data_IF_017902569615
#
_entry.id   IF_017902569615
#
_cell.length_a   1.000
_cell.length_b   1.000
_cell.length_c   1.000
_cell.angle_alpha   90.00
_cell.angle_beta   90.00
_cell.angle_gamma   90.00
#
_symmetry.space_group_name_H-M   'P 1'
#
loop_
_entity.id
_entity.type
_entity.pdbx_description
1 polymer ?
#
# COMPACT_ATOMS: atom_id res chain seq x y z
N UNK A 1 -56.15 -16.17 20.81
CA UNK A 1 -55.92 -15.16 20.79
C UNK A 1 -54.67 -14.95 22.17
N UNK A 2 -54.52 -15.79 22.66
CA UNK A 2 -53.04 -16.38 23.56
C UNK A 2 -51.16 -16.17 22.48
N UNK A 3 -51.50 -16.29 20.96
CA UNK A 3 -50.34 -16.36 20.13
C UNK A 3 -50.48 -15.04 19.52
N UNK A 4 -51.48 -14.32 19.58
CA UNK A 4 -51.50 -12.81 18.97
C UNK A 4 -50.89 -11.88 20.08
N UNK A 5 -51.10 -11.75 21.02
CA UNK A 5 -50.87 -11.06 21.90
C UNK A 5 -49.13 -11.60 22.72
N UNK A 6 -48.57 -12.42 22.33
CA UNK A 6 -47.12 -13.23 22.31
C UNK A 6 -46.62 -12.40 21.46
N UNK A 7 -46.77 -12.83 20.17
CA UNK A 7 -46.35 -11.78 18.73
C UNK A 7 -46.27 -10.31 19.27
N UNK A 8 -47.48 -9.81 19.73
CA UNK A 8 -47.54 -8.32 20.04
C UNK A 8 -46.19 -7.93 21.40
N UNK A 9 -46.23 -9.07 22.41
CA UNK A 9 -45.02 -8.32 23.24
C UNK A 9 -43.98 -8.54 22.81
N UNK A 10 -43.61 -9.54 21.89
CA UNK A 10 -42.39 -9.65 21.46
C UNK A 10 -41.68 -8.33 20.27
N UNK A 11 -42.67 -7.69 19.46
CA UNK A 11 -42.47 -6.20 19.00
C UNK A 11 -42.51 -5.60 19.83
N UNK A 12 -43.23 -5.17 20.90
CA UNK A 12 -42.96 -4.02 21.47
C UNK A 12 -41.99 -4.18 22.23
N UNK A 13 -40.97 -4.65 22.59
CA UNK A 13 -39.84 -3.98 24.19
C UNK A 13 -39.20 -4.13 23.38
N UNK A 14 -38.58 -4.16 21.96
CA UNK A 14 -37.50 -3.65 21.36
C UNK A 14 -36.83 -2.41 21.89
N UNK A 15 -36.17 -1.84 22.73
CA UNK A 15 -35.39 -0.48 22.68
C UNK A 15 -34.67 -0.09 20.68
N UNK A 16 -35.42 0.92 20.42
CA UNK A 16 -34.98 1.22 19.22
C UNK A 16 -33.68 1.76 19.34
N UNK A 17 -32.72 1.12 18.10
CA UNK A 17 -31.22 0.98 18.28
C UNK A 17 -31.28 2.96 18.15
N UNK A 18 -30.12 3.43 19.07
CA UNK A 18 -29.71 4.99 18.82
C UNK A 18 -28.50 4.83 17.59
N UNK A 19 -28.51 3.81 17.07
CA UNK A 19 -27.21 4.07 15.66
C UNK A 19 -27.07 2.62 15.27
N UNK A 20 -26.82 2.31 14.02
CA UNK A 20 -26.41 1.11 13.80
C UNK A 20 -24.35 1.15 13.37
N UNK A 21 -24.05 -0.13 14.21
CA UNK A 21 -22.73 -0.52 13.82
C UNK A 21 -22.22 -1.57 13.32
N UNK A 22 -21.08 -2.05 12.91
CA UNK A 22 -20.93 -3.09 12.47
C UNK A 22 -19.27 -3.48 13.22
N UNK A 23 -19.01 -4.65 13.46
CA UNK A 23 -17.60 -5.29 13.99
C UNK A 23 -16.80 -5.29 12.88
N UNK A 24 -15.95 -4.49 14.06
CA UNK A 24 -14.55 -3.71 13.50
C UNK A 24 -13.26 -5.14 13.09
N UNK A 25 -13.54 -6.27 14.06
CA UNK A 25 -12.39 -7.00 14.69
C UNK A 25 -13.34 -8.60 13.97
N UNK A 26 -11.40 -9.15 13.59
CA UNK A 26 -11.86 -10.78 13.17
C UNK A 26 -12.82 -11.46 13.60
N UNK A 27 -13.09 -11.47 15.22
CA UNK A 27 -13.91 -11.94 15.99
C UNK A 27 -13.93 -11.23 17.35
N UNK A 28 -15.04 -10.54 17.60
CA UNK A 28 -15.52 -10.20 18.98
C UNK A 28 -16.33 -10.76 19.66
N UNK A 29 -16.24 -10.94 20.83
CA UNK A 29 -16.82 -11.25 22.14
C UNK A 29 -17.59 -10.45 22.60
N UNK A 30 -18.88 -10.24 22.55
CA UNK A 30 -19.94 -9.92 23.82
C UNK A 30 -19.84 -10.29 24.84
N UNK A 31 -20.24 -9.32 25.94
CA UNK A 31 -20.14 -9.67 27.44
C UNK A 31 -20.91 -9.45 27.99
N UNK A 32 -21.98 -10.13 29.05
CA UNK A 32 -22.99 -9.77 29.66
C UNK A 32 -23.06 -8.54 30.68
N UNK A 33 -22.11 -7.81 30.93
CA UNK A 33 -21.89 -6.71 31.37
C UNK A 33 -20.98 -5.80 31.03
N UNK A 34 -20.85 -4.68 31.34
CA UNK A 34 -20.26 -3.76 31.52
C UNK A 34 -18.79 -3.60 32.50
N UNK A 35 -18.50 -4.75 32.94
CA UNK A 35 -18.03 -4.78 34.33
C UNK A 35 -16.73 -5.04 34.04
N UNK A 36 -15.59 -4.99 34.73
CA UNK A 36 -14.63 -5.79 34.76
C UNK A 36 -14.57 -7.48 34.98
N UNK A 37 -15.46 -7.72 35.92
CA UNK A 37 -15.55 -9.41 35.64
C UNK A 37 -16.86 -9.49 34.95
N UNK A 38 -16.53 -9.97 33.65
CA UNK A 38 -17.66 -10.13 32.51
C UNK A 38 -17.99 -11.52 32.13
N UNK A 39 -18.73 -11.92 31.61
CA UNK A 39 -19.25 -13.15 31.28
C UNK A 39 -19.45 -13.51 29.77
N UNK A 40 -19.20 -14.12 29.05
CA UNK A 40 -18.94 -14.02 27.36
C UNK A 40 -20.30 -14.70 27.32
N UNK A 41 -20.95 -13.97 26.42
CA UNK A 41 -22.59 -14.12 25.80
C UNK A 41 -22.55 -14.75 24.63
N UNK A 42 -21.77 -14.08 23.57
CA UNK A 42 -21.61 -14.57 21.73
C UNK A 42 -20.48 -13.55 21.30
N UNK A 43 -20.25 -14.52 19.82
CA UNK A 43 -19.35 -14.03 19.44
C UNK A 43 -19.92 -13.34 18.00
N UNK A 44 -19.05 -12.08 17.30
CA UNK A 44 -19.65 -12.18 16.30
C UNK A 44 -18.27 -11.75 15.60
N UNK A 45 -18.82 -11.74 13.61
CA UNK A 45 -17.16 -11.61 13.43
C UNK A 45 -17.32 -10.40 12.52
N UNK A 46 -16.38 -10.30 11.68
CA UNK A 46 -16.11 -8.94 11.24
C UNK A 46 -16.71 -8.70 9.91
N UNK A 47 -17.87 -6.92 10.15
CA UNK A 47 -18.87 -6.78 9.68
C UNK A 47 -20.15 -7.41 9.45
N UNK A 48 -20.00 -8.31 11.19
CA UNK A 48 -21.61 -8.25 11.29
C UNK A 48 -22.23 -6.74 12.04
N UNK A 49 -23.66 -6.74 11.47
CA UNK A 49 -24.33 -5.72 11.88
C UNK A 49 -24.70 -5.44 13.42
N UNK A 50 -24.29 -4.63 14.31
CA UNK A 50 -24.69 -4.34 15.23
C UNK A 50 -25.62 -3.21 15.34
N UNK A 51 -26.90 -3.58 16.10
CA UNK A 51 -27.88 -2.06 16.73
C UNK A 51 -27.08 -1.81 18.07
N UNK A 52 -26.48 -0.76 17.83
CA UNK A 52 -26.08 0.19 19.18
C UNK A 52 -27.18 0.67 20.32
N UNK A 53 -27.38 0.21 21.34
CA UNK A 53 -28.37 0.18 22.59
C UNK A 53 -28.13 1.59 23.18
N UNK A 54 -26.57 1.65 23.91
CA UNK A 54 -26.35 2.41 25.12
C UNK A 54 -24.46 2.65 24.99
N UNK A 55 -23.86 3.51 25.11
CA UNK A 55 -22.99 3.86 25.12
C UNK A 55 -22.47 3.85 26.88
N UNK A 56 -21.61 3.67 27.30
CA UNK A 56 -21.11 3.85 28.43
C UNK A 56 -19.69 3.73 28.46
N UNK A 57 -18.34 5.23 28.75
CA UNK A 57 -17.16 4.97 28.41
C UNK A 57 -16.67 4.77 27.27
N UNK A 58 -15.50 3.33 27.37
CA UNK A 58 -14.89 2.80 26.38
C UNK A 58 -16.18 1.97 25.92
N UNK A 59 -17.08 1.60 26.66
CA UNK A 59 -18.21 0.03 25.57
C UNK A 59 -19.09 0.66 25.54
N UNK A 60 -19.76 0.00 24.68
CA UNK A 60 -21.18 -0.11 24.17
C UNK A 60 -22.01 -1.28 24.33
N UNK A 61 -23.38 -1.15 24.58
CA UNK A 61 -24.07 -2.16 24.61
C UNK A 61 -24.62 -2.22 23.30
N UNK A 62 -25.24 -3.87 22.60
CA UNK A 62 -25.22 -3.78 21.32
C UNK A 62 -26.45 -4.94 21.65
N UNK A 63 -26.90 -5.04 20.15
CA UNK A 63 -28.05 -6.27 19.89
C UNK A 63 -27.71 -6.99 18.51
N UNK A 64 -27.20 -7.87 18.61
CA UNK A 64 -27.05 -8.85 17.12
C UNK A 64 -28.31 -9.24 15.94
N UNK A 65 -28.00 -9.01 14.95
CA UNK A 65 -28.57 -9.72 14.29
C UNK A 65 -29.92 -10.94 14.88
N UNK A 66 -29.11 -11.47 15.17
CA UNK A 66 -30.09 -12.78 16.17
C UNK A 66 -30.96 -12.54 17.22
N UNK A 67 -30.95 -11.00 17.81
CA UNK A 67 -31.89 -10.39 18.57
C UNK A 67 -30.58 -10.27 20.35
N UNK A 68 -29.20 -11.06 20.26
CA UNK A 68 -28.70 -11.40 21.58
C UNK A 68 -28.35 -9.83 21.70
N UNK A 69 -28.23 -9.81 23.09
CA UNK A 69 -27.42 -8.27 23.45
C UNK A 69 -26.69 -8.35 24.52
N UNK A 70 -25.47 -7.59 24.31
CA UNK A 70 -24.59 -7.75 25.22
C UNK A 70 -23.39 -6.55 25.24
N UNK A 71 -22.07 -6.17 25.55
CA UNK A 71 -21.61 -5.35 25.72
C UNK A 71 -20.25 -5.73 24.73
N UNK A 72 -19.89 -4.74 24.32
CA UNK A 72 -18.44 -4.63 23.14
C UNK A 72 -17.51 -3.49 23.52
N UNK A 73 -16.16 -3.34 23.34
CA UNK A 73 -15.41 -2.49 23.05
C UNK A 73 -15.78 -1.55 22.17
N UNK A 74 -15.40 0.10 22.36
CA UNK A 74 -15.94 0.81 21.47
C UNK A 74 -15.15 0.54 19.93
N UNK A 75 -13.85 0.08 20.49
CA UNK A 75 -12.43 0.23 19.69
C UNK A 75 -12.67 -1.37 18.74
N UNK A 76 -13.49 -1.93 19.19
CA UNK A 76 -14.26 -2.78 17.98
C UNK A 76 -15.35 -2.64 16.90
N UNK A 77 -15.94 -1.41 17.17
CA UNK A 77 -17.13 -1.07 16.34
C UNK A 77 -16.54 -0.20 15.02
N UNK A 78 -17.02 -0.35 13.68
CA UNK A 78 -17.05 0.21 12.66
C UNK A 78 -18.29 1.19 12.46
N UNK A 79 -18.56 2.41 12.43
CA UNK A 79 -19.99 3.79 12.55
C UNK A 79 -20.44 2.75 10.88
N UNK A 80 -21.16 3.27 10.70
CA UNK A 80 -22.12 2.78 9.56
C UNK A 80 -21.59 3.42 8.32
N UNK A 81 -21.01 5.46 8.52
CA UNK A 81 -20.31 6.09 7.22
C UNK A 81 -18.90 5.25 7.02
N UNK A 82 -18.31 4.67 8.44
CA UNK A 82 -17.05 4.20 7.76
C UNK A 82 -16.91 2.91 7.13
N UNK A 83 -17.90 1.99 7.65
CA UNK A 83 -18.21 0.41 6.66
C UNK A 83 -18.50 0.87 5.34
N UNK A 84 -19.19 1.91 5.06
CA UNK A 84 -20.63 2.24 3.51
C UNK A 84 -18.36 2.87 2.81
N UNK A 85 -17.66 4.06 3.81
CA UNK A 85 -16.61 4.32 2.88
C UNK A 85 -15.61 2.79 2.75
N UNK A 86 -15.64 1.66 3.62
CA UNK A 86 -14.79 0.56 3.45
C UNK A 86 -15.24 -0.11 2.38
N UNK A 87 -16.56 -0.18 2.05
CA UNK A 87 -17.44 -0.76 0.84
C UNK A 87 -17.50 0.02 -0.47
N UNK A 88 -17.02 0.96 -0.19
CA UNK A 88 -17.00 1.91 -1.52
C UNK A 88 -15.49 1.70 -1.86
N UNK A 89 -14.55 1.67 -1.09
CA UNK A 89 -12.73 1.39 -1.43
C UNK A 89 -12.93 0.02 -1.77
N UNK A 90 -13.20 -0.55 -1.12
CA UNK A 90 -13.51 -2.70 -1.91
C UNK A 90 -13.86 -2.20 -3.17
N UNK A 91 -15.13 -1.49 -3.00
CA UNK A 91 -15.37 -1.89 -4.76
C UNK A 91 -14.93 -0.96 -5.80
N UNK A 92 -14.12 -0.03 -5.53
CA UNK A 92 -13.21 0.33 -6.33
C UNK A 92 -12.04 0.08 -6.62
N UNK A 93 -11.35 -0.37 -5.85
CA UNK A 93 -10.09 -0.84 -5.70
C UNK A 93 -9.90 -2.19 -6.33
N UNK A 94 -11.54 -3.08 -6.46
CA UNK A 94 -11.84 -4.40 -7.39
C UNK A 94 -11.60 -4.24 -8.73
N UNK A 95 -11.63 -2.80 -9.42
CA UNK A 95 -11.25 -2.66 -10.35
C UNK A 95 -10.02 -1.66 -10.85
N UNK A 96 -9.39 -1.57 -9.99
CA UNK A 96 -7.81 -0.80 -10.43
C UNK A 96 -6.99 -1.68 -10.61
N UNK A 97 -6.31 -1.42 -11.44
CA UNK A 97 -5.03 -2.64 -12.26
C UNK A 97 -4.06 -2.62 -11.16
N UNK A 98 -3.41 -4.02 -10.97
CA UNK A 98 -2.34 -4.57 -9.33
C UNK A 98 -0.77 -3.99 -10.55
N UNK A 99 -0.35 -2.94 -9.73
CA UNK A 99 1.13 -2.07 -10.61
C UNK A 99 1.98 -2.93 -9.29
N UNK A 100 1.81 -3.80 -7.97
CA UNK A 100 2.61 -4.38 -7.54
C UNK A 100 2.27 -5.59 -6.77
N UNK A 101 2.99 -6.52 -6.29
CA UNK A 101 3.05 -7.16 -5.22
C UNK A 101 3.14 -7.52 -4.56
N UNK A 102 3.27 -7.58 -2.85
CA UNK A 102 3.97 -8.04 -1.95
C UNK A 102 3.16 -8.43 -1.11
N UNK A 103 3.95 -8.59 0.34
CA UNK A 103 3.54 -8.76 1.70
C UNK A 103 3.43 -7.56 2.76
N UNK A 104 3.13 -7.90 4.18
CA UNK A 104 3.24 -6.82 5.48
C UNK A 104 4.61 -7.52 5.75
N UNK A 105 5.49 -6.16 6.24
CA UNK A 105 6.98 -6.61 6.40
C UNK A 105 6.66 -6.62 8.23
N UNK A 106 5.76 -6.27 8.80
CA UNK A 106 5.37 -6.07 9.97
C UNK A 106 3.98 -6.10 10.51
N UNK A 107 3.69 -5.98 11.80
CA UNK A 107 2.33 -5.68 12.10
C UNK A 107 1.91 -4.53 12.17
N UNK A 108 0.68 -3.97 10.85
CA UNK A 108 0.56 -2.90 10.28
C UNK A 108 -1.04 -2.40 10.62
N UNK A 109 -1.23 -1.80 10.35
CA UNK A 109 -2.36 -0.76 10.61
C UNK A 109 -2.92 -0.61 9.11
N UNK A 110 -4.11 -1.03 8.72
CA UNK A 110 -4.49 -0.84 7.59
C UNK A 110 -5.82 0.17 8.23
N UNK A 111 -5.88 1.65 7.11
CA UNK A 111 -6.72 2.79 7.23
C UNK A 111 -7.32 3.11 6.05
N UNK A 112 -8.43 3.51 6.03
CA UNK A 112 -9.32 4.12 5.32
C UNK A 112 -8.84 4.94 4.06
N UNK A 113 -8.04 5.78 4.29
CA UNK A 113 -7.49 7.10 3.79
C UNK A 113 -5.70 7.40 4.06
N UNK A 114 -5.32 7.21 3.23
CA UNK A 114 -3.44 8.13 3.60
C UNK A 114 -3.73 8.83 4.58
N UNK A 115 -2.75 8.60 6.10
CA UNK A 115 -2.56 9.34 6.69
C UNK A 115 -2.63 8.72 8.05
N UNK A 116 -1.81 9.43 9.41
CA UNK A 116 -1.70 8.51 10.18
C UNK A 116 -2.81 8.56 11.05
N UNK A 117 -3.22 10.06 10.80
CA UNK A 117 -4.86 10.18 11.77
C UNK A 117 -6.44 10.06 11.37
N UNK A 118 -5.83 8.90 9.80
CA UNK A 118 -6.81 8.28 9.38
C UNK A 118 -7.83 7.41 10.62
N UNK A 119 -9.03 6.97 10.48
CA UNK A 119 -9.45 5.95 10.97
C UNK A 119 -8.67 4.37 10.10
N UNK A 120 -8.67 3.65 11.32
CA UNK A 120 -8.01 2.25 11.22
C UNK A 120 -9.62 1.11 11.21
N UNK A 121 -8.91 0.61 9.77
CA UNK A 121 -9.81 -0.81 9.47
C UNK A 121 -9.89 -1.75 10.28
N UNK A 122 -8.63 -2.26 9.62
CA UNK A 122 -7.80 -3.74 10.66
C UNK A 122 -6.25 -3.58 10.90
N UNK A 123 -6.19 -4.61 11.70
CA UNK A 123 -4.57 -4.54 11.71
C UNK A 123 -4.55 -5.97 10.87
N UNK A 124 -3.24 -5.52 10.56
CA UNK A 124 -2.54 -6.83 9.60
C UNK A 124 -1.56 -7.49 10.33
N UNK A 125 -1.28 -8.83 10.52
CA UNK A 125 -0.43 -9.58 10.96
C UNK A 125 0.83 -9.33 10.00
N UNK A 126 1.90 -9.83 9.88
CA UNK A 126 3.34 -10.13 8.96
C UNK A 126 3.06 -11.10 8.30
N UNK A 127 3.43 -10.64 6.93
CA UNK A 127 3.49 -11.86 5.91
C UNK A 127 2.20 -12.00 5.16
N UNK A 128 1.10 -11.62 5.33
CA UNK A 128 -0.35 -10.81 4.89
C UNK A 128 0.38 -10.38 3.13
N UNK A 129 -0.01 -11.29 2.19
CA UNK A 129 -0.24 -11.03 0.39
C UNK A 129 -1.16 -9.70 0.83
N UNK A 130 -0.73 -8.97 -0.51
CA UNK A 130 -0.80 -7.86 -0.68
C UNK A 130 -0.71 -7.37 -2.42
N UNK A 131 -1.86 -6.89 -2.59
CA UNK A 131 -2.23 -6.52 -4.42
C UNK A 131 -1.46 -5.06 -4.07
N UNK A 132 -0.96 -4.20 -4.43
CA UNK A 132 -0.44 -2.85 -4.90
C UNK A 132 -1.22 -2.83 -5.52
N UNK A 133 -2.14 -1.10 -5.81
CA UNK A 133 -3.26 -0.55 -6.75
C UNK A 133 -2.47 0.93 -6.77
N UNK A 134 -2.63 1.85 -5.92
CA UNK A 134 -1.71 2.82 -6.14
C UNK A 134 -1.11 3.78 -4.74
N UNK A 135 -0.59 4.29 -4.73
CA UNK A 135 0.62 5.73 -3.99
C UNK A 135 0.30 6.83 -3.82
N UNK A 136 -0.17 7.26 -2.71
CA UNK A 136 -0.20 8.62 -2.18
C UNK A 136 0.46 9.19 -1.38
N UNK A 137 1.23 10.59 -1.87
CA UNK A 137 1.97 11.52 -0.38
C UNK A 137 1.31 11.94 0.55
N UNK A 138 1.19 11.63 1.84
CA UNK A 138 0.41 12.34 2.77
C UNK A 138 1.04 13.06 3.63
N UNK A 139 0.65 13.83 4.35
CA UNK A 139 1.55 15.07 5.20
C UNK A 139 1.85 14.56 6.30
N UNK A 140 2.78 14.57 7.06
CA UNK A 140 2.76 13.60 8.40
C UNK A 140 2.51 15.17 8.98
N UNK A 141 1.51 14.94 9.78
CA UNK A 141 0.91 15.72 10.88
C UNK A 141 1.98 15.62 11.80
N UNK A 142 2.63 16.72 12.65
CA UNK A 142 3.12 16.36 14.22
C UNK A 142 2.77 16.47 14.91
N UNK A 143 2.43 15.34 15.67
CA UNK A 143 1.86 14.73 17.03
C UNK A 143 1.32 15.99 17.67
N UNK A 144 0.35 16.32 17.81
CA UNK A 144 -0.53 17.57 18.53
C UNK A 144 -0.81 16.30 19.61
N UNK A 145 -0.34 15.73 20.85
CA UNK A 145 -0.84 15.19 21.52
C UNK A 145 -1.17 13.48 21.40
N UNK A 146 -0.41 12.99 21.12
CA UNK A 146 -1.00 11.81 20.60
C UNK A 146 -1.10 10.90 21.86
N UNK A 147 -2.29 10.23 22.21
CA UNK A 147 -2.13 9.15 23.48
C UNK A 147 -0.98 7.60 23.60
N UNK A 148 -0.39 7.66 24.28
CA UNK A 148 0.89 6.64 24.36
C UNK A 148 0.85 5.89 23.82
N UNK A 149 -0.51 5.24 24.38
CA UNK A 149 -0.81 3.66 23.92
C UNK A 149 -0.83 3.26 22.55
N UNK A 150 -1.01 4.20 21.39
CA UNK A 150 -0.95 4.12 20.29
C UNK A 150 0.72 3.80 19.43
N UNK A 151 1.72 4.43 20.01
CA UNK A 151 3.10 4.10 19.56
C UNK A 151 3.72 2.85 19.68
N UNK A 152 3.44 2.14 20.40
CA UNK A 152 4.00 0.53 20.48
C UNK A 152 3.90 -0.34 19.61
N UNK A 153 3.21 -0.09 18.56
CA UNK A 153 2.94 -0.80 17.44
C UNK A 153 3.78 -0.17 16.21
N UNK A 154 4.14 0.82 16.29
CA UNK A 154 4.66 1.63 14.88
C UNK A 154 6.40 1.32 14.81
N UNK A 155 7.02 1.15 16.13
CA UNK A 155 8.12 1.51 16.31
C UNK A 155 8.96 0.31 16.44
N UNK A 156 8.88 -0.83 16.30
CA UNK A 156 9.91 -2.01 15.52
C UNK A 156 10.42 -1.59 15.16
N UNK A 157 12.12 -0.89 15.08
CA UNK A 157 12.63 -1.01 14.51
C UNK A 157 14.04 -2.10 15.35
N UNK A 158 14.59 -3.07 14.45
CA UNK A 158 15.59 -3.99 14.88
C UNK A 158 16.39 -3.20 16.16
N UNK A 159 16.43 -3.54 17.25
CA UNK A 159 17.49 -3.24 18.14
C UNK A 159 18.70 -4.28 18.23
N UNK A 160 19.63 -4.38 17.66
CA UNK A 160 20.72 -5.01 17.72
C UNK A 160 22.16 -4.55 17.17
N UNK A 161 22.89 -4.12 17.94
CA UNK A 161 23.86 -3.50 17.40
C UNK A 161 25.11 -2.95 19.10
N UNK A 162 25.41 -4.18 19.44
CA UNK A 162 26.35 -3.94 20.91
C UNK A 162 27.63 -3.01 20.15
N UNK A 163 27.77 -2.23 21.35
CA UNK A 163 28.93 -1.32 21.66
C UNK A 163 30.12 -2.30 21.88
N UNK A 164 31.20 -2.79 20.96
CA UNK A 164 32.34 -3.55 21.43
C UNK A 164 33.27 -2.04 21.94
N UNK A 165 33.59 -1.77 23.40
CA UNK A 165 34.62 -1.04 24.13
C UNK A 165 36.05 -1.94 23.36
N UNK A 166 36.69 -0.78 22.71
CA UNK A 166 38.07 -1.13 22.85
C UNK A 166 39.03 0.47 22.91
N UNK A 167 39.70 0.81 23.69
CA UNK A 167 40.41 1.89 24.34
C UNK A 167 41.10 2.44 23.37
N UNK A 168 41.59 3.76 23.23
CA UNK A 168 42.14 4.64 23.05
C UNK A 168 43.85 4.25 22.96
N UNK A 169 44.80 4.77 22.39
CA UNK A 169 45.09 6.19 22.83
C UNK A 169 45.89 7.56 21.20
N UNK A 170 45.66 8.21 21.33
CA UNK A 170 46.41 9.11 21.23
C UNK A 170 47.27 9.36 19.54
N UNK A 171 47.15 10.32 18.94
CA UNK A 171 48.27 11.08 18.47
C UNK A 171 47.87 11.73 17.19
N UNK A 172 47.91 13.52 17.81
CA UNK A 172 48.05 14.15 16.98
C UNK A 172 48.45 14.35 15.32
N UNK A 173 47.98 15.24 14.44
CA UNK A 173 47.98 15.79 13.40
C UNK A 173 47.49 16.67 12.61
N UNK A 174 46.97 17.66 12.89
CA UNK A 174 47.02 19.22 11.59
C UNK A 174 45.86 19.01 10.17
N UNK A 175 45.56 20.01 10.40
CA UNK A 175 44.66 20.89 9.17
C UNK A 175 43.99 19.96 7.97
N UNK A 176 43.18 19.69 7.43
CA UNK A 176 42.52 19.83 6.36
C UNK A 176 40.85 20.88 6.08
N UNK A 177 41.33 21.87 5.54
CA UNK A 177 40.16 23.01 5.44
C UNK A 177 38.77 22.42 5.01
N UNK A 178 38.12 22.38 6.05
CA UNK A 178 36.59 21.81 5.75
C UNK A 178 35.83 23.01 4.39
N UNK A 179 36.01 22.25 2.78
CA UNK A 179 35.08 23.15 1.72
C UNK A 179 33.95 23.24 2.37
N UNK A 180 33.02 24.39 1.99
CA UNK A 180 32.21 25.30 2.44
C UNK A 180 31.30 24.39 2.08
N UNK A 181 30.47 23.36 2.94
CA UNK A 181 28.50 23.34 3.21
C UNK A 181 27.90 24.70 2.01
N UNK A 182 27.49 24.52 1.03
CA UNK A 182 26.75 25.41 0.49
C UNK A 182 25.44 26.46 1.34
N UNK A 183 25.71 27.28 1.99
CA UNK A 183 24.82 27.85 2.35
C UNK A 183 23.43 28.02 1.76
N UNK A 184 22.57 27.29 3.10
CA UNK A 184 21.35 27.38 2.73
C UNK A 184 20.65 28.51 3.14
N UNK A 185 19.83 29.18 1.86
CA UNK A 185 19.37 30.33 1.58
C UNK A 185 18.27 30.59 3.40
N UNK A 186 18.85 31.68 4.07
CA UNK A 186 17.80 31.77 5.19
C UNK A 186 16.52 32.48 4.61
N UNK A 187 15.53 31.62 5.91
CA UNK A 187 14.07 31.67 5.39
C UNK A 187 13.16 30.59 3.87
N UNK A 188 13.57 30.07 3.89
CA UNK A 188 12.29 28.96 3.55
C UNK A 188 11.83 27.78 4.87
N UNK A 189 11.00 28.21 4.95
CA UNK A 189 10.10 27.27 6.24
C UNK A 189 10.62 25.75 5.46
N UNK A 190 10.25 25.18 6.74
CA UNK A 190 10.94 24.06 6.02
C UNK A 190 9.97 23.05 5.30
N UNK A 191 9.62 22.66 4.17
CA UNK A 191 8.86 21.85 3.17
C UNK A 191 8.27 20.70 4.35
N UNK A 192 6.87 20.58 4.31
CA UNK A 192 6.22 19.70 5.33
C UNK A 192 6.38 18.20 5.13
N UNK A 193 7.18 17.49 5.95
CA UNK A 193 7.35 16.13 5.65
C UNK A 193 5.98 14.79 5.38
N UNK A 194 6.24 14.14 4.18
CA UNK A 194 5.59 13.63 3.87
C UNK A 194 5.91 11.97 3.80
N UNK A 195 5.11 11.47 3.87
CA UNK A 195 4.84 9.74 4.13
C UNK A 195 4.63 9.23 2.73
N UNK A 196 5.22 7.87 2.32
CA UNK A 196 4.32 7.08 1.10
C UNK A 196 3.22 6.59 1.44
N UNK A 197 1.94 6.33 1.04
CA UNK A 197 1.47 5.44 1.60
C UNK A 197 0.37 4.91 0.66
N UNK A 198 0.26 3.48 0.33
CA UNK A 198 -0.23 2.42 -0.50
C UNK A 198 -1.38 2.00 -0.47
N UNK A 199 -2.44 2.32 -1.42
CA UNK A 199 -3.67 1.67 -1.66
C UNK A 199 -3.55 -0.14 -2.12
N UNK A 200 -3.89 -0.88 -1.12
CA UNK A 200 -3.49 -2.74 -1.12
C UNK A 200 -5.10 -2.83 -0.74
N UNK A 201 -5.09 -4.23 -1.56
CA UNK A 201 -5.36 -5.49 -1.07
C UNK A 201 -4.95 -6.41 -0.83
N UNK A 202 -5.24 -6.69 0.60
CA UNK A 202 -4.74 -8.04 1.77
C UNK A 202 -5.76 -8.82 1.42
N UNK A 203 -5.01 -10.03 1.11
CA UNK A 203 -5.84 -11.19 1.09
C UNK A 203 -5.73 -11.91 2.23
N UNK A 204 -6.89 -12.14 3.39
CA UNK A 204 -6.86 -12.56 4.43
C UNK A 204 -6.54 -14.01 4.79
N UNK A 205 -5.86 -14.84 5.63
CA UNK A 205 -6.17 -16.15 5.92
C UNK A 205 -7.37 -16.67 5.97
N UNK A 206 -8.46 -15.87 6.20
CA UNK A 206 -10.27 -16.24 6.19
C UNK A 206 -10.75 -16.09 4.74
N UNK A 207 -9.86 -15.90 3.76
CA UNK A 207 -10.08 -15.58 2.74
C UNK A 207 -10.73 -14.06 1.98
N UNK A 208 -10.92 -13.78 3.23
CA UNK A 208 -11.62 -12.45 2.84
C UNK A 208 -10.77 -11.21 2.29
N UNK A 209 -10.53 -10.01 1.92
CA UNK A 209 -9.83 -9.10 0.59
C UNK A 209 -10.69 -8.00 1.56
N UNK A 210 -9.83 -7.33 1.68
CA UNK A 210 -9.69 -5.91 2.86
C UNK A 210 -8.82 -5.18 1.35
N UNK A 211 -9.72 -3.54 1.40
CA UNK A 211 -9.03 -2.70 0.97
C UNK A 211 -8.71 -1.66 1.49
N UNK A 212 -7.48 -0.99 1.63
CA UNK A 212 -6.81 0.02 2.38
C UNK A 212 -5.78 0.33 2.60
N UNK A 213 -5.36 1.45 3.63
CA UNK A 213 -4.22 2.07 2.49
C UNK A 213 -2.99 1.86 3.56
N UNK A 214 -2.22 1.41 3.39
CA UNK A 214 -1.14 1.04 4.50
C UNK A 214 -0.20 2.00 4.52
N UNK A 215 0.77 2.30 5.23
CA UNK A 215 1.82 2.98 5.27
C UNK A 215 3.22 2.50 4.45
N UNK A 216 3.94 2.94 3.63
CA UNK A 216 5.02 2.39 2.46
C UNK A 216 6.13 1.47 3.02
N UNK A 217 6.91 1.96 4.06
CA UNK A 217 7.63 1.15 4.89
C UNK A 217 7.21 -0.16 5.13
N UNK A 218 5.69 -0.21 5.72
CA UNK A 218 5.06 -1.77 6.06
C UNK A 218 5.25 -2.90 4.94
N UNK A 219 5.39 -2.18 3.58
CA UNK A 219 5.11 -2.94 2.66
C UNK A 219 6.42 -3.51 1.79
N UNK A 220 6.88 -5.12 1.97
CA UNK A 220 7.51 -5.66 1.02
C UNK A 220 6.84 -5.96 -0.27
N UNK A 221 7.91 -5.61 -1.07
CA UNK A 221 7.66 -5.89 -2.24
C UNK A 221 8.04 -6.91 -3.21
N UNK A 222 7.14 -8.17 -3.57
CA UNK A 222 7.59 -9.33 -4.35
C UNK A 222 8.27 -9.23 -5.47
N UNK A 223 9.66 -8.76 -5.49
CA UNK A 223 10.44 -8.27 -7.18
C UNK A 223 11.33 -9.44 -7.03
N UNK A 224 10.86 -10.59 -8.59
CA UNK A 224 11.63 -11.48 -8.58
C UNK A 224 13.22 -11.47 -8.45
N UNK A 225 14.00 -12.07 -8.50
CA UNK A 225 15.68 -12.35 -8.19
C UNK A 225 16.28 -12.42 -10.01
N UNK A 226 17.13 -11.59 -10.42
CA UNK A 226 17.80 -10.52 -9.65
C UNK A 226 17.88 -9.28 -9.94
N UNK A 227 16.26 -8.55 -9.42
CA UNK A 227 16.35 -6.82 -9.92
C UNK A 227 16.15 -6.29 -8.58
N UNK A 228 15.86 -7.26 -7.54
CA UNK A 228 16.96 -6.19 -6.49
C UNK A 228 18.20 -5.55 -6.07
N UNK A 229 19.01 -6.54 -6.54
CA UNK A 229 20.45 -6.24 -6.41
C UNK A 229 20.64 -5.38 -7.93
N UNK A 230 20.19 -5.55 -8.82
CA UNK A 230 20.62 -4.37 -10.27
C UNK A 230 19.60 -3.01 -9.26
N UNK A 231 18.09 -3.22 -9.19
CA UNK A 231 17.55 -1.76 -8.62
C UNK A 231 19.11 -0.73 -6.86
N UNK A 232 19.36 -1.71 -6.15
CA UNK A 232 20.36 -1.46 -5.44
C UNK A 232 21.14 -0.99 -5.72
N UNK A 233 21.93 -1.46 -6.58
CA UNK A 233 23.37 -1.56 -7.42
C UNK A 233 23.60 -0.04 -8.17
N UNK A 234 21.89 0.58 -8.47
CA UNK A 234 21.91 1.88 -9.39
C UNK A 234 21.08 3.01 -7.98
N UNK A 235 21.50 2.49 -7.21
CA UNK A 235 21.13 3.15 -5.96
C UNK A 235 19.33 3.74 -5.89
N UNK A 236 18.65 2.70 -6.73
CA UNK A 236 17.13 3.01 -7.06
C UNK A 236 16.35 2.23 -6.07
N UNK A 237 15.47 3.31 -4.97
CA UNK A 237 14.09 2.28 -4.50
C UNK A 237 13.44 2.25 -5.45
N UNK A 238 12.81 0.49 -5.21
CA UNK A 238 11.64 -0.07 -6.29
C UNK A 238 10.65 0.52 -5.55
N UNK A 239 9.61 0.67 -6.77
CA UNK A 239 8.84 1.15 -6.62
C UNK A 239 6.96 0.00 -6.90
N UNK A 240 7.38 -0.51 -8.28
CA UNK A 240 6.33 -1.27 -9.24
C UNK A 240 7.54 -2.13 -10.02
N UNK A 241 6.87 -3.10 -10.64
CA UNK A 241 7.54 -3.71 -11.41
C UNK A 241 6.43 -4.82 -12.03
N UNK A 242 6.60 -5.05 -13.29
CA UNK A 242 5.64 -5.93 -14.32
C UNK A 242 6.81 -6.96 -15.23
N UNK A 243 6.36 -7.82 -15.47
CA UNK A 243 6.68 -8.87 -16.51
C UNK A 243 6.29 -7.86 -18.06
N UNK A 244 7.25 -7.57 -18.76
CA UNK A 244 6.89 -7.50 -20.11
C UNK A 244 6.71 -8.65 -20.87
N UNK A 245 7.36 -9.17 -21.73
CA UNK A 245 7.15 -10.65 -21.89
C UNK A 245 7.87 -11.83 -21.80
N UNK A 246 7.84 -12.73 -22.24
CA UNK A 246 8.86 -13.80 -22.07
C UNK A 246 9.62 -14.05 -23.20
N UNK A 247 10.96 -14.36 -23.46
CA UNK A 247 11.92 -15.37 -24.84
C UNK A 247 12.52 -16.30 -24.39
N UNK A 248 13.05 -17.11 -25.26
CA UNK A 248 13.43 -18.63 -24.72
C UNK A 248 15.23 -18.21 -24.52
N UNK A 249 15.33 -18.87 -23.31
CA UNK A 249 17.06 -19.23 -22.73
C UNK A 249 17.52 -20.28 -23.48
N UNK A 250 18.93 -20.09 -23.95
CA UNK A 250 19.70 -20.86 -24.87
C UNK A 250 19.58 -22.60 -24.57
N UNK A 251 19.27 -22.86 -22.67
CA UNK A 251 18.42 -24.35 -22.60
C UNK A 251 17.23 -24.35 -22.94
N UNK A 252 16.83 -23.69 -23.44
CA UNK A 252 15.25 -23.94 -24.01
C UNK A 252 14.08 -23.67 -22.99
N UNK A 253 14.06 -22.93 -21.83
CA UNK A 253 13.42 -22.56 -20.83
C UNK A 253 12.85 -20.88 -21.49
N UNK A 254 11.62 -20.71 -20.95
CA UNK A 254 10.67 -19.40 -20.91
C UNK A 254 11.78 -18.08 -19.85
N UNK A 255 12.20 -17.42 -20.13
CA UNK A 255 12.49 -16.29 -19.60
C UNK A 255 12.00 -15.07 -19.19
N UNK A 256 11.70 -14.67 -18.54
CA UNK A 256 10.90 -13.34 -18.02
C UNK A 256 11.46 -12.06 -18.24
N UNK A 257 10.84 -10.87 -19.21
CA UNK A 257 11.77 -9.69 -19.45
C UNK A 257 10.85 -8.58 -18.58
N UNK A 258 11.77 -7.81 -17.84
CA UNK A 258 11.03 -6.92 -16.85
C UNK A 258 11.38 -5.21 -16.99
N UNK A 259 10.07 -4.89 -16.75
CA UNK A 259 10.14 -3.12 -16.22
C UNK A 259 10.18 -3.43 -15.37
N UNK A 260 10.85 -2.39 -14.34
CA UNK A 260 11.58 -1.89 -12.92
C UNK A 260 11.38 -0.38 -12.89
N UNK A 261 10.45 0.37 -12.07
CA UNK A 261 10.55 1.46 -11.82
C UNK A 261 10.70 1.74 -10.47
N UNK A 262 11.02 2.81 -10.55
CA UNK A 262 12.03 3.20 -8.80
C UNK A 262 11.85 4.33 -8.55
N UNK A 263 12.94 5.21 -7.76
CA UNK A 263 12.84 6.49 -7.43
C UNK A 263 13.99 6.16 -6.84
N UNK A 264 14.93 7.76 -6.40
CA UNK A 264 16.29 7.49 -6.28
C UNK A 264 16.18 9.28 -5.25
N UNK A 265 14.88 9.39 -4.58
CA UNK A 265 14.69 10.21 -4.03
C UNK A 265 14.03 9.78 -2.65
N UNK A 266 13.92 10.66 -1.54
CA UNK A 266 13.24 10.33 -0.41
C UNK A 266 12.06 9.85 -0.89
N UNK A 267 10.96 9.35 0.55
CA UNK A 267 9.98 9.08 0.63
C UNK A 267 9.21 10.47 0.34
N UNK A 268 7.69 10.23 -0.26
CA UNK A 268 6.76 11.41 0.13
C UNK A 268 6.80 12.96 -1.07
N UNK A 269 7.75 11.68 -2.18
CA UNK A 269 7.64 12.36 -3.28
C UNK A 269 6.79 13.10 -3.95
N UNK A 270 6.05 13.91 -5.01
CA UNK A 270 5.40 14.05 -5.58
C UNK A 270 4.92 12.94 -6.67
N UNK A 271 6.29 12.68 -7.04
CA UNK A 271 6.10 11.79 -8.25
C UNK A 271 6.23 10.07 -8.13
N UNK A 272 5.41 9.19 -8.49
CA UNK A 272 5.28 7.87 -7.77
C UNK A 272 6.34 7.21 -8.27
N UNK A 273 7.23 7.62 -9.54
CA UNK A 273 8.68 7.23 -9.78
C UNK A 273 9.70 7.82 -10.27
N UNK A 274 10.60 8.17 -10.40
CA UNK A 274 11.64 8.88 -11.23
C UNK A 274 12.50 8.41 -12.02
N UNK A 275 12.56 7.27 -12.06
CA UNK A 275 13.25 6.17 -13.04
C UNK A 275 12.92 5.13 -12.99
N UNK A 276 13.23 4.64 -14.78
CA UNK A 276 12.57 3.43 -15.05
C UNK A 276 14.04 2.22 -15.63
N UNK A 277 13.83 1.16 -15.59
CA UNK A 277 14.88 0.40 -16.34
C UNK A 277 13.93 -1.20 -16.96
N UNK A 278 14.56 -1.10 -17.90
CA UNK A 278 14.42 -2.70 -18.61
C UNK A 278 15.15 -3.65 -18.46
N UNK A 279 14.88 -4.29 -18.04
CA UNK A 279 16.27 -5.71 -17.89
C UNK A 279 15.37 -6.72 -18.94
N UNK A 280 16.03 -6.99 -19.79
CA UNK A 280 16.30 -8.59 -20.81
C UNK A 280 16.90 -9.14 -20.83
N UNK A 281 16.95 -10.57 -21.30
CA UNK A 281 17.77 -11.69 -21.34
C UNK A 281 18.55 -11.59 -22.20
N UNK A 282 20.04 -11.42 -22.10
CA UNK A 282 21.16 -12.02 -22.82
C UNK A 282 21.91 -13.16 -23.42
N UNK A 283 21.01 -13.78 -24.40
CA UNK A 283 21.16 -15.32 -24.86
C UNK A 283 22.69 -15.37 -24.75
N UNK A 284 23.98 -14.83 -24.99
CA UNK A 284 25.14 -15.04 -25.06
C UNK A 284 25.79 -15.22 -23.57
N UNK A 285 25.27 -14.48 -22.60
CA UNK A 285 25.90 -14.41 -21.44
C UNK A 285 25.06 -14.93 -20.21
N UNK A 286 23.50 -16.19 -20.72
CA UNK A 286 22.58 -16.67 -20.25
C UNK A 286 22.58 -15.94 -18.93
N UNK A 287 22.23 -14.58 -18.68
CA UNK A 287 21.91 -13.32 -17.66
C UNK A 287 20.97 -12.02 -18.04
N UNK A 288 20.76 -11.59 -17.29
CA UNK A 288 19.88 -10.27 -17.30
C UNK A 288 20.89 -9.21 -17.80
N UNK A 289 20.42 -8.49 -18.94
CA UNK A 289 21.44 -7.41 -19.61
C UNK A 289 20.39 -5.97 -19.13
N UNK A 290 20.74 -4.55 -18.93
CA UNK A 290 19.84 -3.43 -18.95
C UNK A 290 19.15 -2.88 -20.24
N UNK A 291 18.29 -2.90 -21.26
CA UNK A 291 18.35 -3.02 -22.24
C UNK A 291 17.77 -1.40 -22.34
N UNK A 292 17.32 -1.04 -21.18
CA UNK A 292 17.08 0.66 -21.75
C UNK A 292 16.95 1.16 -19.91
N UNK A 293 17.61 2.49 -19.95
CA UNK A 293 17.44 3.42 -18.57
C UNK A 293 16.80 4.46 -19.22
N UNK A 294 15.57 5.26 -18.20
CA UNK A 294 15.25 6.36 -18.34
C UNK A 294 15.29 7.10 -16.97
N UNK A 295 15.91 8.27 -16.67
CA UNK A 295 15.96 8.90 -15.41
C UNK A 295 15.30 10.32 -15.44
N UNK A 296 15.06 11.01 -14.65
CA UNK A 296 14.43 12.43 -14.52
C UNK A 296 13.08 12.54 -15.05
N UNK A 297 12.17 11.07 -15.10
CA UNK A 297 10.95 11.24 -15.35
C UNK A 297 9.93 11.54 -13.88
N UNK A 298 8.54 12.20 -13.85
CA UNK A 298 7.62 12.47 -12.86
C UNK A 298 6.35 11.46 -13.41
N UNK A 299 6.99 10.29 -13.34
CA UNK A 299 6.10 9.04 -13.45
C UNK A 299 4.84 9.02 -12.16
N UNK A 300 3.63 8.76 -12.79
CA UNK A 300 2.22 8.74 -11.86
C UNK A 300 1.90 6.93 -12.91
N UNK A 301 1.73 5.73 -11.93
CA UNK A 301 1.06 4.53 -11.84
C UNK A 301 -0.64 5.20 -12.07
N UNK A 302 -1.12 3.79 -12.64
CA UNK A 302 -0.49 2.55 -13.74
C UNK A 302 0.24 2.90 -14.78
N UNK A 303 0.92 2.28 -14.99
CA UNK A 303 1.51 1.21 -16.52
C UNK A 303 0.63 0.71 -16.81
N UNK A 304 0.56 1.75 -18.20
CA UNK A 304 -0.94 0.27 -19.34
C UNK A 304 0.13 -0.50 -20.22
N UNK A 305 -0.11 -1.78 -20.27
CA UNK A 305 0.08 -2.45 -21.59
C UNK A 305 -0.35 -2.66 -22.31
N UNK A 306 -0.05 -3.05 -23.69
CA UNK A 306 -0.49 -3.35 -24.80
C UNK A 306 0.18 -3.94 -25.79
N UNK A 307 -0.49 -5.06 -26.37
CA UNK A 307 0.72 -6.33 -27.43
C UNK A 307 -0.04 -5.60 -28.50
N UNK A 308 1.12 -5.19 -29.50
CA UNK A 308 0.66 -4.89 -30.73
C UNK A 308 0.43 -5.89 -31.45
N UNK A 309 -0.29 -5.62 -32.44
CA UNK A 309 -0.66 -6.67 -33.64
C UNK A 309 0.59 -7.11 -34.65
N UNK A 310 1.05 -8.48 -34.22
CA UNK A 310 2.28 -8.71 -34.98
C UNK A 310 3.16 -9.87 -34.29
N UNK A 311 4.34 -9.85 -34.46
CA UNK A 311 4.45 -10.90 -33.15
C UNK A 311 4.68 -11.12 -31.86
N UNK A 312 4.59 -11.70 -31.50
CA UNK A 312 4.36 -11.94 -29.83
C UNK A 312 5.14 -11.57 -28.72
N UNK A 313 5.99 -10.73 -29.29
CA UNK A 313 7.41 -10.23 -28.66
C UNK A 313 7.00 -8.31 -28.91
N UNK A 314 6.25 -8.11 -29.68
CA UNK A 314 6.04 -6.76 -29.84
C UNK A 314 4.97 -6.11 -28.74
N UNK A 315 5.44 -5.55 -28.13
CA UNK A 315 4.28 -4.55 -26.70
C UNK A 315 4.87 -3.12 -26.93
N UNK A 316 3.94 -2.49 -26.34
CA UNK A 316 4.11 -1.19 -26.04
C UNK A 316 3.69 -0.83 -24.49
N UNK A 317 4.42 0.32 -23.47
CA UNK A 317 3.98 0.77 -22.44
C UNK A 317 3.58 2.07 -22.08
N UNK A 318 3.13 2.79 -21.38
CA UNK A 318 3.01 3.89 -21.27
C UNK A 318 2.47 4.17 -19.70
N UNK A 319 2.84 5.78 -19.15
CA UNK A 319 2.54 6.22 -18.54
C UNK A 319 2.10 7.73 -18.85
N UNK A 320 1.56 8.33 -17.20
CA UNK A 320 1.10 9.51 -17.18
C UNK A 320 2.73 10.62 -16.67
N UNK A 321 3.43 10.95 -17.25
CA UNK A 321 4.77 12.05 -17.02
C UNK A 321 4.38 13.21 -16.59
N UNK A 322 4.73 14.08 -15.70
CA UNK A 322 4.34 15.10 -15.02
C UNK A 322 6.16 16.39 -15.05
N UNK A 323 6.89 15.99 -15.58
CA UNK A 323 8.38 16.64 -15.52
C UNK A 323 8.18 18.18 -16.36
N UNK A 324 7.22 18.05 -17.20
CA UNK A 324 7.04 19.50 -17.67
C UNK A 324 5.78 20.32 -16.73
N UNK A 325 5.35 19.54 -16.02
CA UNK A 325 4.09 20.42 -14.64
C UNK A 325 2.90 20.40 -15.16
N UNK A 326 2.35 19.38 -16.48
CA UNK A 326 1.22 19.02 -16.98
C UNK A 326 2.34 17.78 -17.24
N UNK A 327 0.62 16.96 -17.36
CA UNK A 327 0.37 15.38 -17.66
C UNK A 327 0.67 15.18 -19.45
N UNK A 328 1.80 14.41 -19.73
CA UNK A 328 2.36 14.17 -20.72
C UNK A 328 2.43 12.41 -20.80
N UNK A 329 1.57 11.93 -22.01
CA UNK A 329 1.70 10.49 -21.99
C UNK A 329 3.02 10.32 -22.71
N UNK A 330 3.81 9.16 -21.88
CA UNK A 330 4.92 8.61 -22.48
C UNK A 330 4.77 7.21 -22.96
N UNK A 331 4.79 6.83 -24.04
CA UNK A 331 4.94 5.19 -24.62
C UNK A 331 6.12 4.94 -25.16
N UNK A 332 6.49 3.47 -24.82
CA UNK A 332 7.37 3.44 -25.38
C UNK A 332 7.00 2.07 -25.88
N UNK A 333 7.53 1.36 -27.53
CA UNK A 333 7.82 0.72 -27.80
C UNK A 333 8.78 -0.25 -27.85
N UNK A 334 8.28 -2.20 -27.42
CA UNK A 334 9.41 -3.08 -27.02
C UNK A 334 9.79 -3.65 -28.32
N UNK A 335 10.57 -4.18 -29.04
CA UNK A 335 10.63 -5.19 -30.07
C UNK A 335 11.46 -5.81 -29.76
N UNK A 336 11.35 -7.43 -29.17
CA UNK A 336 12.17 -8.40 -28.82
C UNK A 336 12.96 -8.02 -27.66
N UNK A 337 14.19 -7.17 -27.53
CA UNK A 337 14.81 -7.10 -26.54
C UNK A 337 15.09 -5.47 -26.42
N UNK A 338 14.92 -4.96 -27.86
CA UNK A 338 15.05 -3.20 -27.82
C UNK A 338 13.80 -2.36 -27.66
N UNK A 339 13.86 -1.30 -26.85
CA UNK A 339 13.19 -0.66 -26.18
C UNK A 339 13.17 0.92 -26.87
N UNK A 340 12.33 1.44 -26.72
CA UNK A 340 12.24 2.86 -27.60
C UNK A 340 11.30 4.00 -27.64
N UNK A 341 11.72 5.04 -27.06
CA UNK A 341 10.52 6.02 -27.09
C UNK A 341 9.85 6.09 -28.37
N UNK A 342 8.72 6.20 -28.52
CA UNK A 342 7.84 6.66 -29.45
C UNK A 342 7.49 8.30 -29.25
N UNK A 343 8.28 8.99 -30.22
CA UNK A 343 7.68 10.03 -30.32
C UNK A 343 6.30 10.37 -31.20
N UNK A 344 5.70 11.67 -30.13
CA UNK A 344 3.78 11.75 -31.01
C UNK A 344 3.52 11.74 -32.49
N UNK A 345 5.41 12.16 -33.34
CA UNK A 345 4.99 12.68 -34.73
C UNK A 345 5.09 11.28 -35.93
N UNK A 346 5.46 9.86 -35.10
CA UNK A 346 5.36 8.56 -35.86
C UNK A 346 3.94 7.92 -35.91
N UNK A 347 3.39 8.47 -34.96
CA UNK A 347 1.96 7.05 -34.53
C UNK A 347 0.75 7.29 -35.90
N UNK A 348 1.17 8.77 -36.66
CA UNK A 348 0.30 9.11 -37.69
C UNK A 348 0.93 8.47 -39.04
N UNK A 349 2.11 7.94 -39.28
CA UNK A 349 2.85 7.16 -40.55
C UNK A 349 2.92 5.88 -40.69
N UNK A 350 2.71 5.25 -39.42
CA UNK A 350 1.71 3.74 -39.56
C UNK A 350 0.96 3.01 -40.35
N UNK A 351 -0.03 4.29 -40.04
CA UNK A 351 -1.30 4.08 -40.51
C UNK A 351 -1.91 4.33 -42.20
N UNK A 352 -0.41 4.65 -42.44
CA UNK A 352 -0.67 4.85 -44.33
C UNK A 352 0.14 3.88 -44.67
N UNK A 353 0.27 2.70 -44.56
CA UNK A 353 1.23 1.93 -45.17
C UNK A 353 0.35 0.49 -44.89
N UNK A 354 -0.69 0.73 -45.23
CA UNK A 354 -2.21 -0.73 -45.89
C UNK A 354 -2.77 -0.13 -46.73
N UNK A 355 -2.61 0.35 -48.06
CA UNK A 355 -2.98 0.29 -49.10
C UNK A 355 -2.15 -0.96 -50.16
#
# INVERSE_FOLDING_TARGET
MVLVVALYVRFHHSTPPLEIAYAGSRTVTLYSTSAQVREPVTTVSFGDRLDVLQRFQNQVKVRTAAGVVGWIEEGDLLSADLWQTLKDLETMSATMPVVARGHTRVLSNLHIEPGRDSPRVRQLNKDIPLEVMARHPALVVPDSISNPESESADEAAPENAKPDERKSPDRNSKDRKSKGKPDAKPGAKPEPKREDWWLVRAHMPDQTILAGWLLGRFVELDVPPPLPDYATSAGMRIVAWTELNRVTSTAGKPVAQYLLLGTHGPEGQPCDFTALRVYTWGKQKDRYETAFVESNVCGKLPILKSRTAGPETDLTFNFLDYSNGAPERRTYQMHQTIVRLVKDGNAAKSRKRTH
#
